data_IF_782055974339
#
_entry.id   IF_782055974339
#
_cell.length_a   1.000
_cell.length_b   1.000
_cell.length_c   1.000
_cell.angle_alpha   90.00
_cell.angle_beta   90.00
_cell.angle_gamma   90.00
#
_symmetry.space_group_name_H-M   'P 1'
#
loop_
_entity.id
_entity.type
_entity.pdbx_description
1 polymer ?
#
# COMPACT_ATOMS: atom_id res chain seq x y z
N UNK A 1 -6.21 30.66 -42.38
CA UNK A 1 -5.70 30.88 -41.29
C UNK A 1 -6.50 29.76 -39.65
N UNK A 2 -7.81 28.85 -40.41
CA UNK A 2 -8.56 28.19 -39.76
C UNK A 2 -7.62 26.74 -39.85
N UNK A 3 -6.92 26.28 -41.45
CA UNK A 3 -6.17 25.20 -41.35
C UNK A 3 -4.40 25.30 -40.65
N UNK A 4 -4.45 26.57 -40.81
CA UNK A 4 -2.74 26.65 -40.22
C UNK A 4 -3.17 26.66 -38.68
N UNK A 5 -3.91 26.78 -37.97
CA UNK A 5 -4.06 26.21 -36.53
C UNK A 5 -4.86 24.72 -36.32
N UNK A 6 -5.03 24.19 -36.76
CA UNK A 6 -5.45 22.80 -37.09
C UNK A 6 -4.21 22.09 -37.46
N UNK A 7 -2.97 22.58 -38.02
CA UNK A 7 -1.89 21.88 -38.52
C UNK A 7 -0.86 22.22 -37.30
N UNK A 8 -0.89 23.08 -36.84
CA UNK A 8 -0.05 23.41 -35.08
C UNK A 8 -0.74 22.28 -34.35
N UNK A 9 -1.98 22.09 -33.90
CA UNK A 9 -2.39 21.20 -33.22
C UNK A 9 -2.17 20.09 -33.75
N UNK A 10 -2.41 18.91 -34.60
CA UNK A 10 -1.76 18.01 -34.96
C UNK A 10 -0.51 17.65 -34.88
N UNK A 11 0.60 18.89 -35.13
CA UNK A 11 2.16 18.75 -34.74
C UNK A 11 2.25 18.72 -33.54
N UNK A 12 1.29 19.16 -32.27
CA UNK A 12 1.52 19.85 -31.35
C UNK A 12 0.95 18.53 -29.76
N UNK A 13 0.29 17.52 -30.71
CA UNK A 13 -0.12 16.26 -30.06
C UNK A 13 0.80 15.11 -30.57
N UNK A 14 1.49 15.72 -31.44
CA UNK A 14 2.71 13.96 -31.94
C UNK A 14 4.18 14.60 -30.66
N UNK A 15 4.19 15.67 -30.24
CA UNK A 15 4.86 15.68 -29.74
C UNK A 15 5.13 15.20 -27.93
N UNK A 16 3.77 15.05 -27.70
CA UNK A 16 3.98 14.56 -26.39
C UNK A 16 4.71 12.89 -26.30
N UNK A 17 5.78 13.24 -26.68
CA UNK A 17 6.82 12.11 -26.77
C UNK A 17 6.82 10.58 -25.82
N UNK A 18 7.29 9.70 -26.13
CA UNK A 18 7.16 8.19 -25.73
C UNK A 18 8.55 8.75 -24.59
N UNK A 19 7.79 8.61 -23.20
CA UNK A 19 8.46 8.91 -22.49
C UNK A 19 9.51 7.83 -22.42
N UNK A 20 10.46 7.59 -22.58
CA UNK A 20 11.54 6.62 -22.60
C UNK A 20 11.21 5.95 -21.08
N UNK A 21 11.14 4.77 -20.65
CA UNK A 21 10.54 3.85 -20.15
C UNK A 21 12.13 3.59 -19.43
N UNK A 22 12.05 3.90 -18.16
CA UNK A 22 13.72 4.42 -18.09
C UNK A 22 13.54 2.41 -17.03
N UNK A 23 14.67 1.85 -17.83
CA UNK A 23 15.35 1.30 -17.32
C UNK A 23 15.39 0.97 -16.00
N UNK A 24 14.76 0.33 -15.43
CA UNK A 24 14.79 0.12 -13.80
C UNK A 24 15.78 -0.21 -13.61
N UNK A 25 16.47 0.08 -12.51
CA UNK A 25 18.29 0.41 -12.12
C UNK A 25 17.95 -1.51 -11.30
N UNK A 26 18.67 -2.32 -12.25
CA UNK A 26 18.31 -3.75 -12.71
C UNK A 26 19.35 -4.33 -11.24
N UNK A 27 18.62 -5.20 -10.19
CA UNK A 27 19.58 -5.78 -9.11
C UNK A 27 20.16 -6.42 -9.87
N UNK A 28 21.89 -6.04 -9.50
CA UNK A 28 22.83 -7.11 -9.83
C UNK A 28 23.18 -8.74 -9.58
N UNK A 29 22.66 -8.84 -8.71
CA UNK A 29 22.55 -10.06 -8.25
C UNK A 29 22.00 -10.39 -6.36
N UNK A 30 21.96 -11.55 -5.91
CA UNK A 30 21.25 -12.27 -4.34
C UNK A 30 22.69 -12.98 -3.83
N UNK A 31 23.16 -12.55 -3.01
CA UNK A 31 24.29 -12.99 -2.55
C UNK A 31 24.11 -14.41 -1.85
N UNK A 32 23.20 -14.51 -1.21
CA UNK A 32 22.31 -15.62 0.01
C UNK A 32 20.81 -15.45 -0.41
N UNK A 33 20.25 -17.02 -1.14
CA UNK A 33 18.89 -17.13 -0.57
C UNK A 33 18.70 -18.63 -0.39
N UNK A 34 17.46 -18.37 0.63
CA UNK A 34 16.71 -20.10 1.09
C UNK A 34 15.70 -19.99 0.64
N UNK A 35 15.31 -21.23 0.27
CA UNK A 35 14.16 -21.30 -0.39
C UNK A 35 13.39 -22.62 0.85
N UNK A 36 12.56 -22.57 0.93
CA UNK A 36 11.90 -23.40 2.49
C UNK A 36 10.50 -24.08 1.33
N UNK A 37 10.34 -24.98 1.22
CA UNK A 37 9.70 -25.86 0.54
C UNK A 37 8.73 -27.25 1.46
N UNK A 38 7.58 -26.04 1.78
CA UNK A 38 6.94 -27.17 3.33
C UNK A 38 5.94 -28.00 2.11
N UNK A 39 5.66 -29.02 1.61
CA UNK A 39 4.42 -29.24 1.55
C UNK A 39 3.25 -29.90 2.51
N UNK A 40 2.12 -29.48 2.22
CA UNK A 40 0.97 -29.61 3.78
C UNK A 40 1.48 -29.12 5.13
N UNK A 41 2.03 -27.73 5.20
CA UNK A 41 2.41 -27.16 6.43
C UNK A 41 1.32 -27.30 7.64
N UNK A 42 0.43 -25.98 6.99
CA UNK A 42 -0.53 -25.52 7.98
C UNK A 42 -1.81 -25.44 6.90
N UNK A 43 -1.52 -25.69 5.64
CA UNK A 43 -2.48 -25.63 4.86
C UNK A 43 -2.39 -26.98 4.00
N UNK A 44 -3.35 -27.83 3.45
CA UNK A 44 -3.37 -29.09 2.32
C UNK A 44 -2.50 -28.20 1.02
N UNK A 45 -2.14 -27.04 0.96
CA UNK A 45 -1.04 -26.47 0.35
C UNK A 45 0.26 -26.75 0.06
N UNK A 46 1.16 -26.19 -1.12
CA UNK A 46 2.78 -25.93 -0.23
C UNK A 46 3.01 -24.71 -0.52
N UNK A 47 3.81 -24.21 1.24
CA UNK A 47 3.71 -23.23 1.55
C UNK A 47 5.49 -23.10 0.75
N UNK A 48 5.76 -21.82 0.34
CA UNK A 48 7.07 -21.69 -0.03
C UNK A 48 8.06 -20.42 0.51
N UNK A 49 8.81 -20.30 1.18
CA UNK A 49 9.10 -19.08 1.55
C UNK A 49 10.80 -18.96 1.03
N UNK A 50 11.31 -17.72 0.49
CA UNK A 50 12.16 -16.68 -0.18
C UNK A 50 12.73 -15.68 0.90
N UNK A 51 13.90 -16.56 1.88
CA UNK A 51 14.74 -15.44 2.81
C UNK A 51 15.82 -15.53 1.80
N UNK A 52 16.10 -14.37 1.84
CA UNK A 52 18.07 -14.04 1.23
C UNK A 52 18.33 -12.18 1.23
N UNK A 53 19.22 -12.39 0.62
CA UNK A 53 19.97 -11.21 0.83
C UNK A 53 20.53 -10.54 -0.96
N UNK A 54 19.90 -9.34 -1.03
CA UNK A 54 21.03 -8.86 -2.31
C UNK A 54 22.62 -8.23 -1.95
N UNK A 55 23.39 -8.30 -2.72
CA UNK A 55 24.87 -7.90 -2.49
C UNK A 55 24.66 -6.63 -2.30
N UNK A 56 26.18 -6.17 -1.56
CA UNK A 56 26.55 -5.05 -1.19
C UNK A 56 26.32 -3.61 -2.18
N UNK A 57 26.42 -3.02 -1.58
CA UNK A 57 26.36 -1.34 -2.59
C UNK A 57 25.04 -1.34 -3.55
N UNK A 58 23.86 -1.96 -3.29
CA UNK A 58 22.83 -1.57 -3.35
C UNK A 58 22.31 -0.20 -3.37
N UNK A 59 21.65 0.71 -4.40
CA UNK A 59 20.61 1.87 -3.81
C UNK A 59 19.53 1.50 -2.92
N UNK A 60 19.33 1.83 -1.83
CA UNK A 60 18.08 1.90 -1.21
C UNK A 60 17.25 2.96 -1.12
N UNK A 61 15.67 2.67 -1.79
CA UNK A 61 14.68 1.42 -1.89
C UNK A 61 15.04 1.31 -3.48
N UNK A 62 14.86 -0.23 -3.35
CA UNK A 62 15.26 -0.92 -4.43
C UNK A 62 14.07 -1.48 -4.52
N UNK A 63 13.75 -1.49 -6.08
CA UNK A 63 12.74 -2.49 -6.83
C UNK A 63 13.20 -3.71 -7.11
N UNK A 64 12.39 -4.60 -6.63
CA UNK A 64 13.28 -6.70 -7.24
C UNK A 64 11.85 -6.96 -7.86
N UNK A 65 12.46 -8.07 -8.46
CA UNK A 65 11.33 -8.37 -9.08
C UNK A 65 11.92 -10.44 -8.40
N UNK A 66 10.82 -11.41 -8.25
CA UNK A 66 10.81 -12.71 -8.51
C UNK A 66 9.68 -13.69 -9.15
N UNK A 67 10.33 -14.33 -9.59
CA UNK A 67 9.63 -15.31 -10.31
C UNK A 67 8.96 -16.64 -9.37
N UNK A 68 7.55 -17.03 -9.39
CA UNK A 68 6.74 -17.70 -8.40
C UNK A 68 6.20 -18.39 -9.43
N UNK A 69 5.51 -19.67 -8.90
CA UNK A 69 4.43 -20.57 -9.79
C UNK A 69 3.22 -19.54 -10.09
N UNK A 70 2.29 -19.53 -11.59
CA UNK A 70 1.44 -18.65 -11.60
C UNK A 70 0.37 -18.70 -11.22
N UNK A 71 -0.02 -20.03 -10.26
CA UNK A 71 -1.11 -20.04 -9.33
C UNK A 71 -0.96 -19.44 -8.01
N UNK A 72 0.63 -18.79 -7.94
CA UNK A 72 0.82 -18.69 -6.14
C UNK A 72 0.27 -17.91 -5.84
N UNK A 73 -0.57 -17.65 -4.86
CA UNK A 73 -1.13 -16.80 -3.86
C UNK A 73 0.37 -16.54 -2.72
N UNK A 74 0.45 -14.79 -2.95
CA UNK A 74 2.05 -14.41 -2.60
C UNK A 74 0.85 -13.95 -1.17
N UNK A 75 1.12 -14.78 0.21
CA UNK A 75 1.19 -14.00 1.26
C UNK A 75 1.86 -13.39 2.21
N UNK A 76 3.04 -12.94 1.51
CA UNK A 76 4.03 -11.63 2.66
C UNK A 76 4.56 -11.73 1.50
N UNK A 77 5.07 -10.25 1.24
CA UNK A 77 6.29 -9.72 0.59
C UNK A 77 6.61 -8.91 1.62
N UNK A 78 8.16 -8.86 1.84
CA UNK A 78 8.38 -8.02 2.94
C UNK A 78 10.56 -7.76 2.87
N UNK A 79 10.75 -6.64 3.28
CA UNK A 79 12.32 -6.49 3.49
C UNK A 79 12.41 -7.28 4.94
N UNK A 80 13.73 -7.53 5.53
CA UNK A 80 13.33 -7.91 6.59
C UNK A 80 14.70 -7.18 7.51
N UNK A 81 14.34 -6.81 8.41
CA UNK A 81 15.31 -5.98 9.36
C UNK A 81 16.32 -6.97 10.58
N UNK A 82 17.13 -6.85 10.32
CA UNK A 82 18.17 -7.21 11.26
C UNK A 82 18.79 -6.02 12.10
N UNK A 83 18.91 -7.13 13.17
CA UNK A 83 18.82 -8.53 13.73
C UNK A 83 17.68 -9.33 13.84
N UNK A 84 16.85 -8.55 14.62
CA UNK A 84 15.41 -9.19 14.77
C UNK A 84 14.34 -9.84 13.94
N UNK A 85 14.95 -9.85 12.48
CA UNK A 85 13.94 -10.65 11.14
C UNK A 85 12.32 -9.72 11.77
N UNK A 86 12.73 -8.76 11.96
CA UNK A 86 11.75 -7.53 11.97
C UNK A 86 11.38 -7.31 10.59
N UNK A 87 9.91 -7.88 9.81
CA UNK A 87 9.02 -8.31 8.41
C UNK A 87 8.82 -6.40 8.20
N UNK A 88 9.54 -6.16 7.43
CA UNK A 88 9.25 -4.46 6.75
C UNK A 88 7.92 -4.86 5.30
N UNK A 89 6.83 -5.43 5.53
CA UNK A 89 6.07 -5.86 4.77
C UNK A 89 5.80 -4.24 3.61
N UNK A 90 5.59 -5.16 2.48
CA UNK A 90 5.20 -4.43 1.06
C UNK A 90 4.39 -4.44 0.68
N UNK A 91 3.57 -3.45 -0.60
CA UNK A 91 2.83 -3.23 -1.45
C UNK A 91 3.38 -4.05 -2.43
N UNK A 92 3.00 -4.96 -3.31
CA UNK A 92 3.14 -5.76 -4.14
C UNK A 92 2.71 -5.76 -5.39
N UNK A 93 3.20 -5.35 -6.88
CA UNK A 93 2.42 -5.67 -8.32
C UNK A 93 2.61 -7.33 -8.12
N UNK A 94 1.98 -7.72 -9.18
CA UNK A 94 1.89 -8.88 -10.22
C UNK A 94 2.00 -9.10 -11.13
N UNK A 95 2.47 -9.40 -11.95
CA UNK A 95 2.38 -9.54 -13.48
C UNK A 95 2.61 -11.37 -14.66
N UNK A 96 1.69 -11.41 -15.29
CA UNK A 96 2.37 -12.76 -16.02
C UNK A 96 2.79 -12.91 -16.72
N UNK A 97 3.89 -14.01 -16.71
CA UNK A 97 4.95 -13.81 -17.71
C UNK A 97 5.30 -15.59 -17.90
N UNK A 98 4.52 -16.00 -18.78
CA UNK A 98 4.32 -17.77 -19.73
C UNK A 98 3.77 -18.58 -18.40
N UNK A 99 4.87 -19.19 -17.65
CA UNK A 99 4.23 -20.13 -16.83
C UNK A 99 4.33 -19.75 -15.37
N UNK A 100 4.94 -17.85 -15.08
CA UNK A 100 5.42 -17.49 -14.08
C UNK A 100 4.47 -16.46 -13.56
N UNK A 101 4.12 -16.25 -12.50
CA UNK A 101 4.28 -14.65 -12.10
C UNK A 101 5.15 -14.21 -11.33
N UNK A 102 4.80 -13.29 -11.99
CA UNK A 102 5.98 -11.83 -11.21
C UNK A 102 5.68 -11.13 -10.57
N UNK A 103 5.87 -11.24 -9.06
CA UNK A 103 5.82 -10.32 -7.92
C UNK A 103 7.13 -9.72 -8.01
N UNK A 104 6.58 -8.42 -7.73
CA UNK A 104 7.39 -7.11 -7.98
C UNK A 104 7.12 -5.95 -6.76
N UNK A 105 8.33 -5.49 -6.15
CA UNK A 105 7.77 -4.54 -4.77
C UNK A 105 9.32 -4.28 -4.70
N UNK A 106 8.88 -3.22 -3.65
CA UNK A 106 10.40 -2.06 -2.92
C UNK A 106 11.07 -2.72 -1.57
N UNK A 107 11.97 -2.91 -1.91
CA UNK A 107 12.93 -3.04 -0.56
C UNK A 107 13.77 -1.88 0.17
N UNK A 108 13.16 -1.82 1.13
CA UNK A 108 13.98 -0.64 1.79
C UNK A 108 15.03 -1.06 2.77
N UNK A 109 15.00 -2.71 3.14
CA UNK A 109 16.74 -3.00 3.41
C UNK A 109 17.14 -3.78 2.14
N UNK A 110 18.60 -4.39 2.55
CA UNK A 110 18.54 -5.43 1.44
C UNK A 110 18.40 -7.02 1.71
N UNK A 111 17.91 -6.92 2.75
CA UNK A 111 17.05 -8.83 3.17
C UNK A 111 15.79 -8.47 2.95
N UNK A 112 15.83 -9.48 2.29
CA UNK A 112 13.96 -9.39 2.28
C UNK A 112 13.54 -11.00 2.44
N UNK A 113 12.11 -10.99 2.46
CA UNK A 113 11.43 -12.30 2.61
C UNK A 113 9.79 -12.05 1.91
N UNK A 114 9.85 -13.27 0.85
CA UNK A 114 8.43 -13.77 0.66
C UNK A 114 8.05 -14.92 0.84
N UNK A 115 6.66 -14.94 1.01
CA UNK A 115 5.79 -16.10 1.46
C UNK A 115 4.61 -16.12 0.14
N UNK A 116 4.40 -17.63 -0.12
CA UNK A 116 3.58 -17.62 -1.19
C UNK A 116 3.19 -19.40 -0.72
N UNK A 117 1.98 -19.54 -1.23
CA UNK A 117 0.85 -20.52 -1.04
C UNK A 117 0.23 -21.24 -2.64
N UNK A 118 0.55 -22.40 -2.75
CA UNK A 118 -0.04 -22.89 -4.32
C UNK A 118 0.13 -24.38 -4.34
N UNK A 119 -0.55 -25.21 -5.11
CA UNK A 119 -1.18 -26.03 -4.84
C UNK A 119 -0.75 -27.07 -5.96
N UNK A 120 0.51 -27.47 -6.00
CA UNK A 120 0.77 -28.69 -7.01
C UNK A 120 0.57 -29.72 -6.63
N UNK A 121 0.36 -29.90 -6.02
CA UNK A 121 0.69 -31.85 -5.21
C UNK A 121 -0.85 -32.29 -5.53
N UNK A 122 -0.21 -33.31 -6.43
CA UNK A 122 -1.15 -34.62 -7.17
C UNK A 122 -1.48 -35.72 -5.97
N UNK A 123 -2.57 -36.64 -6.63
CA UNK A 123 -2.97 -37.62 -6.01
C UNK A 123 -3.42 -37.49 -4.37
N UNK A 124 -4.02 -38.82 -3.84
CA UNK A 124 -4.51 -39.06 -2.67
C UNK A 124 -3.88 -40.42 -2.01
N UNK A 125 -3.31 -40.14 -0.78
CA UNK A 125 -2.20 -40.98 -0.26
C UNK A 125 -1.35 -40.96 -0.91
N UNK A 126 -1.03 -41.34 -2.24
CA UNK A 126 0.07 -41.24 -2.88
C UNK A 126 0.44 -39.99 -3.12
N UNK A 127 1.12 -39.01 -2.74
CA UNK A 127 1.27 -37.72 -3.35
C UNK A 127 2.52 -37.26 -3.89
N UNK A 128 2.62 -37.02 -5.00
CA UNK A 128 3.70 -36.17 -6.41
C UNK A 128 3.34 -35.11 -6.14
N UNK A 129 4.35 -34.27 -6.56
CA UNK A 129 4.48 -32.96 -6.79
C UNK A 129 6.08 -32.42 -7.90
N UNK A 130 5.99 -31.35 -8.66
CA UNK A 130 7.27 -31.02 -9.32
C UNK A 130 7.53 -29.95 -8.64
N UNK A 131 8.47 -29.57 -8.35
CA UNK A 131 9.21 -28.20 -7.71
C UNK A 131 10.44 -27.25 -8.82
N UNK A 132 9.81 -26.51 -9.18
CA UNK A 132 10.59 -25.30 -10.34
C UNK A 132 10.83 -24.35 -9.57
N UNK A 133 12.55 -24.79 -9.43
CA UNK A 133 12.84 -22.72 -9.36
C UNK A 133 13.55 -22.03 -9.98
N UNK A 134 13.14 -20.87 -10.45
CA UNK A 134 14.40 -19.87 -11.13
C UNK A 134 14.20 -18.21 -10.68
N UNK A 135 15.61 -18.34 -11.30
CA UNK A 135 16.06 -16.77 -10.25
C UNK A 135 16.14 -15.75 -11.34
N UNK A 136 15.35 -14.45 -11.67
CA UNK A 136 15.26 -13.16 -11.71
C UNK A 136 17.02 -12.99 -12.18
N UNK A 137 17.22 -12.78 -10.86
CA UNK A 137 18.90 -12.91 -10.54
C UNK A 137 20.08 -13.63 -10.35
N UNK A 138 21.52 -13.46 -10.89
CA UNK A 138 22.31 -14.49 -10.15
C UNK A 138 22.36 -14.67 -8.54
N UNK A 139 22.45 -15.96 -7.76
CA UNK A 139 22.88 -15.97 -6.98
C UNK A 139 23.76 -16.82 -6.23
N UNK A 140 24.42 -15.49 -5.71
CA UNK A 140 25.95 -16.94 -5.08
C UNK A 140 25.84 -18.11 -4.26
N UNK A 141 24.90 -17.70 -3.05
CA UNK A 141 24.83 -18.91 -2.44
C UNK A 141 23.45 -19.38 -2.25
N UNK A 142 22.83 -20.50 -3.12
CA UNK A 142 21.29 -20.48 -2.96
C UNK A 142 21.20 -22.23 -2.10
N UNK A 143 20.55 -22.10 -1.05
CA UNK A 143 19.95 -23.48 -0.19
C UNK A 143 18.53 -23.71 -0.66
N UNK A 144 18.37 -24.92 -1.11
CA UNK A 144 16.45 -25.09 -0.93
C UNK A 144 16.54 -26.05 -0.14
N UNK A 145 15.55 -26.03 0.81
CA UNK A 145 14.92 -27.26 1.89
C UNK A 145 13.99 -27.58 1.44
N UNK A 146 13.99 -29.14 1.70
CA UNK A 146 12.54 -29.75 1.22
C UNK A 146 11.90 -30.42 2.74
N UNK A 147 11.35 -30.04 3.22
CA UNK A 147 10.55 -30.30 4.25
C UNK A 147 9.67 -32.09 4.08
N UNK A 148 9.86 -33.30 4.94
CA UNK A 148 9.31 -33.86 5.06
C UNK A 148 7.94 -33.49 5.83
N UNK A 149 6.40 -33.56 5.02
CA UNK A 149 5.14 -33.49 5.88
C UNK A 149 4.93 -34.54 6.77
N UNK A 150 4.45 -33.99 8.21
CA UNK A 150 4.68 -34.75 8.78
C UNK A 150 3.44 -35.76 9.27
N UNK A 151 3.70 -37.01 9.09
CA UNK A 151 2.85 -38.36 9.51
C UNK A 151 2.85 -38.87 8.23
N UNK A 152 3.44 -38.99 7.36
CA UNK A 152 4.44 -39.07 6.05
C UNK A 152 5.60 -40.35 6.17
N UNK A 153 5.23 -41.21 4.99
CA UNK A 153 6.42 -41.85 5.04
C UNK A 153 6.69 -42.37 3.53
N UNK A 154 7.79 -43.02 3.04
CA UNK A 154 8.76 -42.94 1.43
C UNK A 154 8.43 -41.48 1.22
N UNK A 155 8.99 -40.16 1.65
CA UNK A 155 9.13 -39.11 1.39
C UNK A 155 10.93 -39.34 0.39
N UNK A 156 10.74 -39.38 -0.81
CA UNK A 156 11.98 -38.98 -1.76
C UNK A 156 11.42 -37.84 -2.57
N UNK A 157 13.26 -36.79 -2.89
CA UNK A 157 12.88 -36.28 -3.88
C UNK A 157 14.30 -36.40 -4.28
N UNK A 158 13.89 -36.49 -5.73
CA UNK A 158 14.93 -36.46 -7.07
C UNK A 158 15.09 -35.00 -7.95
N UNK A 159 16.67 -34.68 -7.82
CA UNK A 159 17.68 -35.55 -7.52
C UNK A 159 17.80 -35.67 -6.16
N UNK A 160 18.41 -36.45 -5.70
CA UNK A 160 18.41 -37.17 -4.36
C UNK A 160 19.65 -35.91 -3.48
N UNK A 161 19.33 -35.15 -2.24
CA UNK A 161 19.99 -34.53 -1.78
C UNK A 161 21.32 -34.73 -1.33
N UNK A 162 22.23 -33.53 -1.36
CA UNK A 162 23.45 -33.92 -0.69
C UNK A 162 23.32 -34.27 1.08
N UNK A 163 22.62 -33.54 1.62
CA UNK A 163 22.13 -33.40 2.99
C UNK A 163 21.02 -33.62 3.42
N UNK A 164 20.76 -34.19 4.58
CA UNK A 164 19.64 -34.31 4.92
C UNK A 164 19.80 -33.95 6.93
N UNK A 165 18.69 -32.92 7.36
CA UNK A 165 18.75 -32.72 8.98
C UNK A 165 17.26 -32.63 9.44
N UNK A 166 17.36 -32.87 10.66
CA UNK A 166 16.30 -32.45 11.30
C UNK A 166 16.37 -31.97 12.12
N UNK A 167 15.19 -30.43 12.06
CA UNK A 167 14.84 -29.79 13.13
C UNK A 167 14.74 -29.70 14.36
N UNK A 168 14.47 -29.12 15.48
CA UNK A 168 14.30 -29.06 16.86
C UNK A 168 12.57 -29.17 16.98
N UNK A 169 11.84 -29.00 16.03
CA UNK A 169 10.73 -29.86 15.88
C UNK A 169 9.88 -31.22 15.79
N UNK A 170 11.40 -31.74 14.91
CA UNK A 170 11.80 -33.10 14.50
C UNK A 170 11.33 -33.08 12.97
N UNK A 171 10.82 -31.83 12.34
CA UNK A 171 10.73 -32.15 11.10
C UNK A 171 12.17 -33.00 10.31
N UNK A 172 12.00 -33.25 8.72
CA UNK A 172 12.96 -33.97 8.28
C UNK A 172 13.17 -33.27 6.99
N UNK A 173 14.15 -32.51 6.80
CA UNK A 173 14.65 -31.39 5.34
C UNK A 173 15.65 -32.58 4.87
N UNK A 174 15.02 -32.30 3.18
CA UNK A 174 16.64 -32.71 2.47
C UNK A 174 16.92 -31.54 2.10
N UNK A 175 18.45 -30.93 2.03
CA UNK A 175 18.94 -29.95 1.61
C UNK A 175 19.57 -29.52 0.31
N UNK A 176 19.22 -28.95 -0.76
CA UNK A 176 20.37 -28.63 -1.60
C UNK A 176 20.78 -27.46 -1.89
N UNK A 177 22.14 -27.67 -1.82
CA UNK A 177 23.29 -26.40 -1.93
C UNK A 177 24.11 -26.48 -3.33
N UNK A 178 23.44 -24.92 -3.78
CA UNK A 178 24.45 -24.41 -5.07
C UNK A 178 24.95 -23.29 -5.06
N UNK A 179 26.64 -23.40 -5.48
CA UNK A 179 27.00 -22.07 -5.72
C UNK A 179 27.31 -21.10 -7.16
N UNK A 180 27.10 -20.31 -7.46
CA UNK A 180 26.84 -18.89 -8.10
C UNK A 180 25.54 -19.89 -9.51
N UNK A 181 24.62 -20.07 -8.74
CA UNK A 181 23.46 -20.24 -9.81
C UNK A 181 23.27 -18.87 -10.86
N UNK A 182 23.47 -19.14 -12.36
CA UNK A 182 23.28 -18.09 -12.67
C UNK A 182 21.48 -17.72 -13.10
N UNK A 183 21.38 -16.36 -13.67
CA UNK A 183 20.21 -15.46 -13.91
C UNK A 183 19.55 -16.72 -14.59
N UNK A 184 18.18 -17.30 -14.58
CA UNK A 184 16.90 -17.73 -15.40
C UNK A 184 17.33 -19.62 -15.46
N UNK A 185 18.39 -19.79 -14.61
CA UNK A 185 18.94 -21.08 -14.18
C UNK A 185 17.85 -21.81 -13.47
N UNK A 186 17.28 -23.00 -14.21
CA UNK A 186 16.28 -23.76 -13.22
C UNK A 186 16.68 -24.90 -12.34
N UNK A 187 16.41 -24.70 -11.05
CA UNK A 187 16.25 -25.58 -10.58
C UNK A 187 15.31 -26.86 -10.42
N UNK A 188 15.00 -28.21 -11.19
CA UNK A 188 13.54 -29.00 -10.64
C UNK A 188 13.77 -29.80 -9.79
N UNK A 189 13.16 -30.26 -8.91
CA UNK A 189 13.34 -31.25 -7.77
C UNK A 189 11.72 -31.92 -7.53
N UNK A 190 11.85 -33.20 -8.08
CA UNK A 190 10.27 -34.15 -8.43
C UNK A 190 10.40 -34.29 -6.62
N UNK A 191 9.14 -34.14 -5.95
CA UNK A 191 8.86 -34.39 -4.67
C UNK A 191 7.89 -35.47 -4.66
N UNK A 192 8.25 -37.02 -3.87
CA UNK A 192 6.84 -37.79 -3.48
C UNK A 192 6.47 -38.31 -2.05
N UNK A 193 6.19 -38.45 -1.68
CA UNK A 193 5.36 -38.98 -0.62
C UNK A 193 3.86 -39.87 0.00
N UNK A 194 3.98 -40.49 0.59
CA UNK A 194 2.82 -41.76 1.37
C UNK A 194 2.44 -40.74 2.48
N UNK A 195 1.17 -40.17 2.40
CA UNK A 195 0.13 -39.38 3.84
C UNK A 195 -1.08 -40.44 3.65
N UNK A 196 -1.06 -41.13 4.83
CA UNK A 196 -2.47 -41.82 4.79
C UNK A 196 -4.01 -40.60 5.20
N UNK A 197 -3.73 -39.32 5.81
CA UNK A 197 -4.68 -38.51 6.29
C UNK A 197 -4.50 -37.21 5.58
N UNK A 198 -5.54 -36.55 5.05
CA UNK A 198 -5.61 -35.13 4.61
C UNK A 198 -4.98 -34.00 5.49
N UNK A 199 -4.66 -34.05 7.05
CA UNK A 199 -4.79 -33.30 7.89
C UNK A 199 -3.20 -32.47 7.47
N UNK A 200 -3.09 -30.94 8.20
CA UNK A 200 -1.85 -30.70 7.90
C UNK A 200 -0.38 -30.62 8.45
N UNK A 201 0.22 -30.62 8.59
CA UNK A 201 1.52 -30.92 9.60
C UNK A 201 1.49 -30.44 10.89
N UNK A 202 1.08 -29.28 10.72
CA UNK A 202 0.91 -28.01 12.26
C UNK A 202 -0.74 -27.59 11.48
N UNK A 203 -1.41 -27.11 13.00
CA UNK A 203 -2.55 -26.34 12.56
C UNK A 203 -2.40 -24.67 12.29
N UNK A 204 -2.76 -24.62 11.62
CA UNK A 204 -2.79 -22.99 10.88
C UNK A 204 -2.94 -22.18 12.41
N UNK A 205 -2.21 -21.31 12.62
CA UNK A 205 -2.18 -20.31 13.57
C UNK A 205 -3.20 -19.01 12.95
N UNK A 206 -3.89 -18.83 13.68
CA UNK A 206 -4.96 -17.51 13.25
C UNK A 206 -4.32 -16.52 13.69
N UNK A 207 -3.42 -15.56 13.08
CA UNK A 207 -2.95 -13.98 12.97
C UNK A 207 -4.44 -13.81 12.75
N UNK A 208 -4.65 -12.98 14.37
CA UNK A 208 -5.07 -11.55 14.19
C UNK A 208 -4.75 -10.35 13.64
N UNK A 209 -6.41 -9.93 12.85
CA UNK A 209 -5.95 -9.37 11.83
C UNK A 209 -5.35 -8.00 12.39
N UNK A 210 -4.15 -7.99 12.07
CA UNK A 210 -3.79 -6.31 12.17
C UNK A 210 -4.59 -5.84 11.11
N UNK A 211 -5.20 -4.94 11.48
CA UNK A 211 -6.80 -3.89 10.57
C UNK A 211 -5.45 -2.85 10.61
N UNK A 212 -5.18 -3.01 8.94
CA UNK A 212 -4.53 -2.30 8.40
C UNK A 212 -5.44 -0.63 8.39
N UNK A 213 -4.89 -0.05 9.26
CA UNK A 213 -5.73 1.16 9.55
C UNK A 213 -5.41 1.77 8.32
N UNK A 214 -5.70 2.09 6.69
CA UNK A 214 -5.38 2.62 6.03
C UNK A 214 -6.09 4.53 6.76
N UNK A 215 -5.42 5.25 6.95
CA UNK A 215 -5.31 6.52 7.54
C UNK A 215 -5.09 6.57 5.52
N UNK A 216 -6.16 7.57 5.39
CA UNK A 216 -6.52 8.16 4.45
C UNK A 216 -5.57 9.27 4.74
N UNK A 217 -5.20 10.37 4.20
CA UNK A 217 -3.89 11.15 4.63
C UNK A 217 -4.88 12.13 4.16
N UNK A 218 -6.15 12.87 5.10
CA UNK A 218 -6.71 13.56 5.26
C UNK A 218 -6.31 15.26 5.35
N UNK A 219 -4.51 15.37 5.59
CA UNK A 219 -3.84 16.18 5.60
C UNK A 219 -3.99 17.29 4.07
N UNK A 220 -3.58 16.11 3.02
CA UNK A 220 -3.79 16.22 1.37
C UNK A 220 -4.85 17.00 1.19
N UNK A 221 -6.05 16.09 1.59
CA UNK A 221 -7.51 16.69 1.11
C UNK A 221 -8.03 18.13 1.45
N UNK A 222 -7.22 18.53 2.51
CA UNK A 222 -7.28 19.20 3.15
C UNK A 222 -7.02 20.62 2.85
N UNK A 223 -5.38 20.67 2.31
CA UNK A 223 -4.89 20.84 1.74
C UNK A 223 -5.11 21.39 0.64
N UNK A 224 -5.46 20.53 -0.20
CA UNK A 224 -6.12 21.02 -1.76
C UNK A 224 -7.58 21.52 -1.61
N UNK A 225 -8.43 21.35 -0.56
CA UNK A 225 -9.67 22.03 -0.30
C UNK A 225 -9.33 23.44 0.01
N UNK A 226 -8.43 23.76 1.39
CA UNK A 226 -7.62 25.45 1.17
C UNK A 226 -7.38 25.69 0.04
N UNK A 227 -6.63 25.13 -0.75
CA UNK A 227 -5.63 26.38 -1.77
C UNK A 227 -6.88 26.09 -3.17
N UNK A 228 -7.98 25.26 -2.94
CA UNK A 228 -9.21 25.92 -4.36
C UNK A 228 -9.95 27.01 -3.34
N UNK A 229 -9.83 27.35 -1.96
CA UNK A 229 -11.00 28.21 -1.68
C UNK A 229 -10.49 29.25 -1.87
N UNK A 230 -9.12 29.49 -1.45
CA UNK A 230 -8.06 30.71 -1.83
C UNK A 230 -7.88 31.06 -3.13
N UNK A 231 -8.01 30.58 -4.22
CA UNK A 231 -8.07 30.79 -5.63
C UNK A 231 -9.35 30.91 -6.00
N UNK A 232 -10.17 30.55 -5.62
CA UNK A 232 -11.94 30.78 -5.77
C UNK A 232 -11.83 32.29 -5.15
N UNK A 233 -11.85 32.70 -4.02
CA UNK A 233 -11.88 33.83 -3.20
C UNK A 233 -10.82 35.05 -3.83
N UNK A 234 -9.39 34.42 -4.62
CA UNK A 234 -8.63 35.81 -5.42
C UNK A 234 -9.61 35.84 -6.51
N UNK A 235 -10.25 35.08 -7.47
CA UNK A 235 -10.67 34.77 -8.59
C UNK A 235 -12.06 35.97 -8.18
N UNK A 236 -12.75 35.68 -7.09
CA UNK A 236 -13.89 36.50 -6.92
C UNK A 236 -13.61 38.33 -6.48
N UNK A 237 -12.40 38.45 -5.73
CA UNK A 237 -11.77 39.65 -5.93
C UNK A 237 -11.45 40.09 -6.67
N UNK A 238 -10.53 39.77 -7.65
CA UNK A 238 -10.29 40.16 -9.22
C UNK A 238 -11.61 40.78 -9.86
N UNK A 239 -12.78 39.82 -10.25
CA UNK A 239 -13.83 40.07 -10.99
C UNK A 239 -14.62 41.51 -10.12
N UNK A 240 -14.74 41.48 -8.87
CA UNK A 240 -15.07 42.84 -8.16
C UNK A 240 -14.74 43.99 -8.22
N UNK A 241 -13.28 43.88 -8.62
CA UNK A 241 -12.54 45.41 -8.60
C UNK A 241 -12.47 45.33 -10.35
N UNK A 242 -13.09 44.42 -11.42
CA UNK A 242 -13.14 44.37 -12.31
C UNK A 242 -14.33 45.21 -12.77
N UNK A 243 -15.38 44.58 -12.10
CA UNK A 243 -16.43 45.22 -12.52
C UNK A 243 -17.19 46.88 -11.72
N UNK A 244 -15.92 47.12 -10.78
CA UNK A 244 -16.18 48.24 -9.92
C UNK A 244 -15.16 49.54 -11.27
N UNK A 245 -14.67 48.70 -11.92
CA UNK A 245 -13.81 49.86 -12.60
C UNK A 245 -14.91 50.14 -13.92
N UNK A 246 -15.93 49.87 -13.99
CA UNK A 246 -17.02 50.20 -15.06
C UNK A 246 -18.25 51.23 -15.19
N UNK A 247 -18.14 51.73 -13.66
CA UNK A 247 -19.17 52.90 -13.47
C UNK A 247 -18.13 54.02 -13.58
N UNK A 248 -18.42 54.45 -14.88
CA UNK A 248 -18.41 56.25 -15.25
C UNK A 248 -19.48 56.91 -14.89
N UNK A 249 -19.09 58.06 -14.09
CA UNK A 249 -20.25 58.70 -13.31
C UNK A 249 -20.73 59.84 -14.22
N UNK A 250 -21.98 58.39 -14.87
CA UNK A 250 -22.58 59.96 -16.07
C UNK A 250 -23.17 61.08 -14.99
N UNK A 251 -22.68 61.89 -15.45
CA UNK A 251 -23.64 63.21 -14.88
C UNK A 251 -24.84 63.47 -15.25
N UNK A 252 -25.81 64.16 -14.45
CA UNK A 252 -27.05 64.13 -14.90
C UNK A 252 -27.46 65.16 -13.69
N UNK A 253 -27.73 66.26 -13.28
CA UNK A 253 -28.98 67.22 -13.80
C UNK A 253 -29.39 67.58 -12.46
N UNK A 254 -29.78 68.96 -11.96
CA UNK A 254 -30.15 69.64 -10.70
C UNK A 254 -31.62 69.78 -11.20
N UNK A 255 -32.62 69.53 -10.03
CA UNK A 255 -33.43 69.94 -10.55
C UNK A 255 -34.61 70.66 -8.83
N UNK A 256 -34.95 71.37 -8.89
CA UNK A 256 -35.49 72.07 -7.93
C UNK A 256 -36.80 71.78 -7.65
N UNK A 257 -37.19 71.50 -6.13
CA UNK A 257 -38.86 72.24 -6.03
C UNK A 257 -39.55 71.06 -4.81
N UNK A 258 -39.68 71.87 -3.67
CA UNK A 258 -40.95 71.69 -3.02
C UNK A 258 -41.55 70.70 -2.16
N UNK A 259 -42.10 70.78 -1.26
CA UNK A 259 -43.00 70.59 -0.25
C UNK A 259 -43.14 69.44 0.77
N UNK A 260 -42.71 69.56 1.94
CA UNK A 260 -43.75 69.71 3.01
C UNK A 260 -45.01 68.92 3.24
N UNK A 261 -44.29 68.28 4.20
CA UNK A 261 -45.08 68.17 5.79
C UNK A 261 -45.31 67.07 6.49
N UNK A 262 -45.08 67.04 7.80
CA UNK A 262 -45.39 66.36 9.00
C UNK A 262 -45.91 64.59 9.01
N UNK A 263 -45.39 64.20 9.97
CA UNK A 263 -45.91 63.00 10.35
C UNK A 263 -45.30 61.91 10.79
N UNK A 264 -44.33 62.02 12.52
CA UNK A 264 -45.20 61.77 13.60
C UNK A 264 -44.07 60.09 13.73
N UNK A 265 -43.99 60.54 14.94
CA UNK A 265 -43.16 59.40 15.91
C UNK A 265 -43.48 58.20 16.21
N UNK A 266 -42.63 57.06 15.76
CA UNK A 266 -43.13 55.87 16.65
C UNK A 266 -41.46 55.93 17.05
N UNK A 267 -41.05 55.97 18.34
CA UNK A 267 -40.05 55.06 19.18
C UNK A 267 -40.32 53.46 19.35
N UNK A 268 -39.44 53.00 19.40
CA UNK A 268 -39.27 51.50 20.21
C UNK A 268 -37.45 51.47 20.29
N UNK A 269 -37.91 51.21 21.94
CA UNK A 269 -35.94 50.91 22.52
C UNK A 269 -35.65 49.94 21.48
N UNK A 270 -33.77 50.14 21.50
CA UNK A 270 -32.74 49.19 21.37
C UNK A 270 -32.89 48.03 22.08
N UNK A 271 -32.57 47.13 21.14
CA UNK A 271 -32.40 45.59 22.45
C UNK A 271 -30.85 45.73 22.40
N UNK A 272 -30.58 45.18 23.55
CA UNK A 272 -28.87 45.14 23.54
C UNK A 272 -28.32 43.68 23.17
N UNK A 273 -27.15 44.33 22.88
CA UNK A 273 -26.30 43.29 22.39
C UNK A 273 -25.84 41.82 23.21
N UNK A 274 -26.48 40.99 22.59
CA UNK A 274 -26.13 39.86 23.37
C UNK A 274 -24.03 38.92 23.10
N UNK A 275 -23.57 39.47 24.12
CA UNK A 275 -22.37 38.65 24.17
C UNK A 275 -22.21 37.26 24.22
N UNK A 276 -21.47 36.83 23.30
CA UNK A 276 -21.24 34.64 23.04
C UNK A 276 -20.60 34.16 24.00
N UNK A 277 -20.90 33.75 25.06
CA UNK A 277 -20.28 33.03 25.90
C UNK A 277 -20.15 31.69 25.73
N UNK A 278 -19.06 30.68 26.20
CA UNK A 278 -18.32 29.91 25.86
C UNK A 278 -17.76 29.12 26.75
N UNK A 279 -18.34 27.35 27.12
CA UNK A 279 -18.59 26.77 28.30
C UNK A 279 -16.75 26.83 28.31
N UNK A 280 -16.29 27.07 29.37
CA UNK A 280 -14.63 26.96 30.08
C UNK A 280 -14.41 25.53 30.26
N UNK A 281 -15.55 24.24 29.44
CA UNK A 281 -15.20 22.99 30.15
C UNK A 281 -14.88 22.10 28.77
N UNK A 282 -15.97 22.44 27.77
CA UNK A 282 -16.08 21.70 26.88
C UNK A 282 -15.65 22.66 25.42
N UNK A 283 -15.72 24.09 25.70
CA UNK A 283 -15.45 25.06 24.86
C UNK A 283 -16.64 25.15 23.96
N UNK A 284 -17.70 24.84 24.04
CA UNK A 284 -19.47 24.10 23.43
C UNK A 284 -19.99 26.02 23.69
N UNK A 285 -20.61 26.53 22.97
CA UNK A 285 -21.63 28.04 23.02
C UNK A 285 -23.01 27.83 23.74
N UNK A 286 -22.93 28.80 24.88
CA UNK A 286 -23.74 28.83 26.01
C UNK A 286 -24.80 29.94 25.30
N UNK A 287 -26.06 29.29 25.46
CA UNK A 287 -26.73 30.29 25.47
C UNK A 287 -27.50 31.17 26.63
N UNK A 288 -27.97 32.43 26.53
CA UNK A 288 -28.41 33.17 27.41
C UNK A 288 -28.88 32.98 28.87
N UNK A 289 -28.74 32.42 29.68
CA UNK A 289 -29.96 31.81 30.95
C UNK A 289 -29.66 30.33 30.77
N UNK A 290 -28.53 29.53 30.22
CA UNK A 290 -28.35 28.12 30.55
C UNK A 290 -27.75 28.19 31.81
N UNK A 291 -28.24 27.30 32.44
CA UNK A 291 -27.77 26.75 34.21
C UNK A 291 -26.88 25.93 34.03
N UNK A 292 -26.67 24.58 33.00
CA UNK A 292 -26.10 23.80 32.72
C UNK A 292 -25.57 23.89 31.23
N UNK A 293 -24.75 23.42 30.39
CA UNK A 293 -23.86 23.23 29.39
C UNK A 293 -25.08 22.14 28.48
N UNK A 294 -25.47 22.87 27.22
CA UNK A 294 -26.00 21.37 27.19
C UNK A 294 -25.52 20.49 26.31
N UNK A 295 -23.81 20.88 25.89
CA UNK A 295 -23.02 19.49 25.13
C UNK A 295 -22.33 18.51 26.51
N UNK A 296 -21.98 18.64 27.33
CA UNK A 296 -21.54 18.16 28.70
C UNK A 296 -22.35 18.08 29.66
N UNK A 297 -23.30 18.71 29.82
CA UNK A 297 -24.02 18.95 31.17
C UNK A 297 -23.10 19.97 32.01
N UNK A 298 -21.98 20.57 32.27
CA UNK A 298 -21.61 20.92 33.07
C UNK A 298 -21.89 22.37 33.36
N UNK A 299 -21.86 22.92 34.88
CA UNK A 299 -22.54 23.94 34.94
C UNK A 299 -22.71 25.03 34.76
N UNK A 300 -22.76 26.26 34.92
CA UNK A 300 -22.44 27.34 34.05
C UNK A 300 -21.94 28.19 34.66
N UNK A 301 -22.09 27.98 36.49
CA UNK A 301 -21.52 29.39 37.40
C UNK A 301 -22.06 30.43 37.13
N UNK A 302 -23.70 30.66 36.95
CA UNK A 302 -24.47 31.74 37.77
C UNK A 302 -24.80 31.80 39.04
N UNK A 303 -24.27 32.34 39.95
CA UNK A 303 -24.82 32.65 41.21
C UNK A 303 -25.86 33.47 41.28
N UNK A 304 -26.30 33.87 42.27
CA UNK A 304 -27.71 34.31 42.50
C UNK A 304 -27.89 35.57 41.84
#
# INVERSE_FOLDING_TARGET
MKWLILSIVLVGLMLVGAVPAAAEPDVASISDLTVSVWPEYDEPRVLVMYEGKLRPNVSLPQKVRFRVPKEAEVSEACGLKKPDDEHLCQLYETAVDGDWLIVSYELPVPDFFMQVYYNPVSGSGQRAMDFDFSSIYPVDNLQIGVQQPARSSDFAVTPVSQRTITDQQGFKYLLYEFKGLPADKTVDLKINYTKPDSQPSVAKQQQGSATASATADSSRLFWIIVVVVMMGAIALVLVRQHLRGRVEPASAMAWQGTGSMRGAAVVPRPAAIASRAFCTQCGNRLRTGDRFCSGCGAGTGGAR
#
